data_IF_584522292836
#
_entry.id   IF_584522292836
#
_cell.length_a   1.000
_cell.length_b   1.000
_cell.length_c   1.000
_cell.angle_alpha   90.00
_cell.angle_beta   90.00
_cell.angle_gamma   90.00
#
_symmetry.space_group_name_H-M   'P 1'
#
loop_
_entity.id
_entity.type
_entity.pdbx_description
1 polymer ?
#
# COMPACT_ATOMS: atom_id res chain seq x y z
N UNK A 1 1.26 16.97 19.25
CA UNK A 1 -0.54 15.96 18.87
C UNK A 1 -0.09 15.57 17.54
N UNK A 2 -1.60 14.77 17.25
CA UNK A 2 -1.13 13.90 16.28
C UNK A 2 -1.91 14.62 14.73
N UNK A 3 -1.24 14.33 13.94
CA UNK A 3 -1.59 14.85 12.62
C UNK A 3 -2.80 14.05 12.40
N UNK A 4 -3.81 15.12 11.78
CA UNK A 4 -4.88 14.65 11.08
C UNK A 4 -5.15 14.17 9.08
N UNK A 5 -4.55 13.62 9.10
CA UNK A 5 -3.84 12.99 7.40
C UNK A 5 -5.08 13.03 6.68
N UNK A 6 -6.47 12.49 7.02
CA UNK A 6 -7.57 12.66 6.85
C UNK A 6 -7.49 13.96 6.25
N UNK A 7 -7.76 14.93 7.13
CA UNK A 7 -8.06 16.05 7.13
C UNK A 7 -6.86 17.01 6.45
N UNK A 8 -5.98 16.51 5.74
CA UNK A 8 -4.80 17.06 4.86
C UNK A 8 -5.45 16.42 3.34
N UNK A 9 -5.51 15.06 3.05
CA UNK A 9 -5.66 14.26 2.15
C UNK A 9 -7.16 15.20 1.54
N UNK A 10 -8.51 15.43 2.61
CA UNK A 10 -9.48 16.04 1.90
C UNK A 10 -8.81 17.91 1.64
N UNK A 11 -8.49 18.19 1.89
CA UNK A 11 -7.45 19.96 1.60
C UNK A 11 -6.94 19.63 0.19
N UNK A 12 -6.25 18.22 0.08
CA UNK A 12 -5.40 18.50 -1.08
C UNK A 12 -6.14 18.56 -2.53
N UNK A 13 -7.32 17.61 -2.31
CA UNK A 13 -8.47 16.67 -2.71
C UNK A 13 -9.25 18.26 -3.64
N UNK A 14 -9.83 18.79 -2.52
CA UNK A 14 -10.41 19.83 -2.60
C UNK A 14 -9.63 21.06 -3.78
N UNK A 15 -8.41 21.29 -3.95
CA UNK A 15 -7.71 22.21 -4.83
C UNK A 15 -7.15 21.19 -6.45
N UNK A 16 -7.15 20.01 -6.02
CA UNK A 16 -7.24 19.45 -7.69
C UNK A 16 -7.95 19.79 -8.78
N UNK A 17 -7.46 20.18 -9.92
CA UNK A 17 -8.14 20.88 -11.15
C UNK A 17 -9.73 19.49 -11.29
N UNK A 18 -10.41 19.39 -11.81
CA UNK A 18 -11.60 18.61 -12.18
C UNK A 18 -11.54 18.53 -13.55
N UNK A 19 -10.53 18.64 -14.30
CA UNK A 19 -10.19 18.19 -15.75
C UNK A 19 -8.18 18.24 -15.31
N UNK A 20 -7.91 16.76 -16.22
CA UNK A 20 -6.56 16.96 -16.28
C UNK A 20 -5.87 16.20 -14.99
N UNK A 21 -6.31 15.47 -14.80
CA UNK A 21 -6.20 14.77 -13.47
C UNK A 21 -4.84 14.25 -12.97
N UNK A 22 -4.14 15.03 -12.19
CA UNK A 22 -2.60 14.85 -11.69
C UNK A 22 -2.07 13.27 -11.75
N UNK A 23 -0.63 12.54 -12.23
CA UNK A 23 -0.72 11.08 -12.20
C UNK A 23 -0.16 10.76 -10.65
N UNK A 24 -0.50 9.51 -9.95
CA UNK A 24 -0.62 9.13 -8.61
C UNK A 24 0.15 7.77 -9.10
N UNK A 25 1.38 7.73 -8.59
CA UNK A 25 1.94 6.22 -8.42
C UNK A 25 1.65 5.51 -6.98
N UNK A 26 0.54 4.76 -6.89
CA UNK A 26 0.45 4.32 -5.49
C UNK A 26 0.61 3.02 -5.33
N UNK A 27 1.52 2.62 -4.08
CA UNK A 27 1.95 1.36 -3.77
C UNK A 27 1.09 0.73 -2.87
N UNK A 28 1.00 -0.65 -3.65
CA UNK A 28 -0.01 -1.60 -2.90
C UNK A 28 0.48 -2.93 -2.38
N UNK A 29 -0.03 -3.68 -1.20
CA UNK A 29 0.43 -4.96 -1.28
C UNK A 29 -0.28 -5.90 -1.28
N UNK A 30 -1.99 -5.87 -1.86
CA UNK A 30 -3.19 -6.70 -2.13
C UNK A 30 -3.91 -6.20 -2.61
N UNK A 31 -5.55 -6.88 -3.32
CA UNK A 31 -6.56 -6.22 -3.70
C UNK A 31 -7.28 -5.80 -2.54
N UNK A 32 -7.68 -6.42 -1.32
CA UNK A 32 -8.37 -5.85 -0.46
C UNK A 32 -7.99 -4.46 -0.14
N UNK A 33 -6.18 -4.16 0.12
CA UNK A 33 -6.38 -3.17 0.72
C UNK A 33 -6.26 -1.50 0.09
N UNK A 34 -6.42 -2.23 -1.63
CA UNK A 34 -6.60 -1.58 -2.66
C UNK A 34 -7.68 -1.26 -3.02
N UNK A 35 -9.16 -2.17 -2.70
CA UNK A 35 -10.20 -1.92 -3.14
C UNK A 35 -11.19 -0.64 -2.87
N UNK A 36 -11.05 0.31 -1.79
CA UNK A 36 -11.35 0.87 -1.48
C UNK A 36 -10.50 2.50 -1.65
N UNK A 37 -9.13 2.52 -1.78
CA UNK A 37 -8.12 2.94 -2.18
C UNK A 37 -8.48 3.07 -3.32
N UNK A 38 -8.38 2.57 -4.07
CA UNK A 38 -8.55 2.93 -5.64
C UNK A 38 -10.41 3.31 -6.25
N UNK A 39 -11.52 2.96 -5.19
CA UNK A 39 -12.75 3.71 -5.54
C UNK A 39 -12.71 4.50 -5.08
N UNK A 40 -12.16 5.28 -4.38
CA UNK A 40 -12.15 6.41 -3.94
C UNK A 40 -11.45 7.61 -4.19
N UNK A 41 -9.78 7.07 -4.67
CA UNK A 41 -8.62 8.32 -5.60
C UNK A 41 -8.81 8.41 -7.02
N UNK A 42 -9.02 7.13 -7.98
CA UNK A 42 -9.42 7.09 -9.07
C UNK A 42 -10.41 8.48 -9.68
N UNK A 43 -11.16 8.88 -8.90
CA UNK A 43 -12.36 9.91 -9.36
C UNK A 43 -11.53 11.54 -9.40
N UNK A 44 -9.86 11.31 -8.20
CA UNK A 44 -9.04 12.26 -8.45
C UNK A 44 -7.68 12.66 -9.23
N UNK A 45 -7.28 10.85 -9.46
CA UNK A 45 -5.97 10.93 -10.06
C UNK A 45 -6.44 9.94 -11.09
N UNK A 46 -5.47 9.76 -11.87
CA UNK A 46 -4.95 9.07 -12.99
C UNK A 46 -3.90 8.40 -12.28
N UNK A 47 -4.47 6.91 -11.48
CA UNK A 47 -3.84 6.34 -10.61
C UNK A 47 -2.96 5.08 -11.85
N UNK A 48 -1.77 4.98 -11.37
CA UNK A 48 -1.14 3.66 -11.66
C UNK A 48 -0.78 2.49 -10.09
N UNK A 49 -0.71 1.69 -9.81
CA UNK A 49 -0.87 0.72 -8.66
C UNK A 49 0.95 0.00 -9.41
N UNK A 50 1.67 0.78 -7.99
CA UNK A 50 2.84 -0.39 -8.28
C UNK A 50 2.81 -1.37 -7.25
N UNK A 51 2.98 -2.72 -7.61
CA UNK A 51 3.51 -3.96 -6.88
C UNK A 51 4.59 -3.93 -6.63
N UNK A 52 5.30 -3.59 -5.36
CA UNK A 52 6.86 -3.92 -5.23
C UNK A 52 6.39 -4.01 -3.25
N UNK A 53 6.84 -5.33 -2.97
CA UNK A 53 6.26 -5.75 -1.84
C UNK A 53 7.46 -6.89 -1.69
N UNK A 54 9.36 -6.96 -1.42
CA UNK A 54 10.25 -7.93 -1.18
C UNK A 54 10.08 -8.45 0.40
N UNK A 55 8.66 -7.67 1.07
CA UNK A 55 8.60 -8.67 2.49
C UNK A 55 7.69 -9.51 2.57
N UNK A 56 7.15 -10.00 1.44
CA UNK A 56 6.09 -10.97 1.23
C UNK A 56 7.00 -12.06 0.90
N UNK A 57 6.40 -13.06 1.78
CA UNK A 57 7.25 -14.42 1.68
C UNK A 57 6.00 -15.24 2.05
N UNK A 58 5.93 -16.54 1.42
CA UNK A 58 7.11 -17.34 0.10
C UNK A 58 6.64 -16.57 -0.48
N UNK A 59 7.34 -16.69 -1.70
CA UNK A 59 7.03 -16.26 -3.42
C UNK A 59 5.34 -16.68 -3.74
N UNK A 60 5.33 -17.99 -3.17
CA UNK A 60 3.80 -18.28 -3.98
C UNK A 60 2.53 -17.37 -2.97
N UNK A 61 3.26 -16.92 -1.89
CA UNK A 61 1.96 -15.70 -1.15
C UNK A 61 2.13 -14.52 -2.09
N UNK A 62 3.16 -13.85 -1.96
CA UNK A 62 4.01 -12.95 -3.21
C UNK A 62 2.76 -13.09 -4.64
N UNK A 63 3.13 -13.93 -5.33
CA UNK A 63 2.43 -14.53 -6.77
C UNK A 63 0.91 -14.28 -7.03
N UNK A 64 0.75 -15.17 -5.38
CA UNK A 64 -0.81 -14.80 -4.97
C UNK A 64 -2.09 -13.97 -5.00
N UNK A 65 -1.32 -12.62 -4.10
CA UNK A 65 -1.40 -11.52 -3.86
C UNK A 65 -1.36 -10.20 -4.93
N UNK A 66 -0.38 -11.02 -6.15
CA UNK A 66 -0.31 -10.04 -7.42
C UNK A 66 -1.37 -10.66 -8.19
N UNK A 67 -2.07 -11.82 -8.26
CA UNK A 67 -3.13 -12.62 -9.07
C UNK A 67 -4.16 -11.59 -8.73
N UNK A 68 -4.61 -11.53 -6.82
CA UNK A 68 -5.95 -10.90 -7.05
C UNK A 68 -5.48 -9.20 -6.53
N UNK A 69 -4.52 -8.94 -6.89
CA UNK A 69 -4.31 -7.13 -7.23
C UNK A 69 -4.94 -7.14 -8.82
N UNK A 70 -4.10 -7.82 -9.59
CA UNK A 70 -4.58 -7.92 -10.79
C UNK A 70 -5.91 -8.27 -11.28
N UNK A 71 -6.59 -9.14 -10.53
CA UNK A 71 -8.31 -9.46 -10.73
C UNK A 71 -9.16 -8.30 -9.83
N UNK A 72 -8.89 -7.40 -9.08
CA UNK A 72 -9.42 -6.64 -8.61
C UNK A 72 -9.06 -5.01 -9.77
N UNK A 73 -8.18 -4.91 -9.89
CA UNK A 73 -8.20 -4.25 -10.87
C UNK A 73 -8.85 -4.16 -12.56
N UNK A 74 -9.05 -5.77 -12.52
CA UNK A 74 -10.03 -5.35 -14.07
C UNK A 74 -11.50 -5.78 -13.72
N UNK A 75 -12.31 -5.95 -12.51
CA UNK A 75 -13.14 -6.08 -12.35
C UNK A 75 -13.74 -4.57 -11.59
N UNK A 76 -12.69 -4.12 -10.70
CA UNK A 76 -12.92 -2.87 -10.01
C UNK A 76 -14.05 -1.68 -11.26
N UNK A 77 -14.90 -1.10 -10.98
CA UNK A 77 -15.65 0.11 -12.07
C UNK A 77 -14.83 1.44 -11.38
N UNK A 78 -13.71 2.10 -12.61
CA UNK A 78 -13.46 3.24 -12.10
C UNK A 78 -14.04 3.80 -12.95
N UNK A 79 -14.04 5.29 -13.03
CA UNK A 79 -14.11 6.64 -14.29
C UNK A 79 -12.72 6.64 -15.06
N UNK A 80 -11.58 6.00 -14.86
CA UNK A 80 -10.48 6.09 -15.75
C UNK A 80 -9.73 4.24 -15.28
N UNK A 81 -9.18 3.90 -16.53
CA UNK A 81 -8.43 2.43 -16.39
C UNK A 81 -7.49 2.60 -15.39
N UNK A 82 -7.32 1.79 -14.34
CA UNK A 82 -5.97 1.99 -13.47
C UNK A 82 -4.44 0.86 -14.12
N UNK A 83 -3.28 1.46 -14.04
CA UNK A 83 -2.42 0.99 -15.17
C UNK A 83 -1.93 0.18 -13.58
N UNK A 84 -1.20 -0.97 -13.97
CA UNK A 84 -0.40 -2.08 -13.12
C UNK A 84 0.82 -1.90 -13.34
N UNK A 85 2.38 -1.37 -12.27
CA UNK A 85 3.56 -1.48 -12.39
C UNK A 85 4.00 -2.44 -11.74
N UNK A 86 4.64 -3.88 -12.24
CA UNK A 86 4.80 -4.45 -11.08
C UNK A 86 6.72 -4.45 -11.36
N UNK A 87 6.84 -4.36 -9.88
CA UNK A 87 8.48 -4.52 -9.96
C UNK A 87 8.83 -5.69 -9.72
N UNK A 88 10.57 -6.36 -9.84
CA UNK A 88 11.09 -7.69 -10.03
C UNK A 88 11.10 -8.07 -8.27
N UNK A 89 10.54 -9.23 -7.81
CA UNK A 89 10.35 -9.90 -6.87
C UNK A 89 11.98 -9.84 -6.14
N UNK A 90 12.16 -9.24 -5.02
CA UNK A 90 13.20 -9.44 -4.90
C UNK A 90 13.23 -9.55 -2.98
N UNK A 91 12.68 -10.96 -2.41
CA UNK A 91 12.78 -11.08 -0.64
C UNK A 91 13.87 -10.93 -0.07
N UNK A 92 15.32 -11.47 -0.99
CA UNK A 92 16.24 -11.32 -0.08
C UNK A 92 16.58 -9.74 0.40
N UNK A 93 16.39 -8.48 -0.93
CA UNK A 93 16.65 -7.53 -0.35
C UNK A 93 15.90 -6.88 1.24
N UNK A 94 14.59 -7.70 1.14
CA UNK A 94 13.87 -7.43 2.21
C UNK A 94 14.55 -8.07 3.33
N UNK A 95 15.42 -9.22 3.48
CA UNK A 95 15.66 -9.77 4.84
C UNK A 95 16.74 -9.29 5.03
N UNK A 96 17.80 -8.57 4.05
CA UNK A 96 19.01 -8.11 4.36
C UNK A 96 18.89 -6.67 5.31
N UNK A 97 17.96 -5.94 4.69
CA UNK A 97 17.21 -4.84 4.82
C UNK A 97 16.89 -5.02 7.01
N UNK A 98 16.44 -5.52 7.16
CA UNK A 98 15.79 -6.03 8.21
C UNK A 98 16.80 -6.91 9.55
N UNK A 99 17.62 -7.71 9.16
CA UNK A 99 18.85 -8.01 9.63
C UNK A 99 19.23 -7.36 11.07
N UNK A 100 18.61 -8.24 12.36
CA UNK A 100 19.59 -8.00 13.82
C UNK A 100 17.68 -7.59 14.16
N UNK A 101 16.73 -7.14 13.44
CA UNK A 101 15.20 -7.31 13.62
C UNK A 101 14.28 -7.86 13.93
N UNK A 102 14.39 -9.55 13.41
CA UNK A 102 13.85 -10.16 12.92
C UNK A 102 12.83 -10.57 14.44
N UNK A 103 13.22 -10.03 15.89
CA UNK A 103 12.73 -10.70 17.20
C UNK A 103 11.60 -9.75 17.10
N UNK A 104 11.51 -7.94 16.74
CA UNK A 104 10.67 -6.70 16.84
C UNK A 104 9.42 -7.57 16.58
N UNK A 105 8.70 -6.80 17.50
CA UNK A 105 7.06 -7.09 17.21
C UNK A 105 6.54 -6.70 16.12
N UNK A 106 5.29 -7.23 15.44
CA UNK A 106 5.07 -6.32 13.96
C UNK A 106 4.43 -4.74 14.83
N UNK A 107 4.32 -4.09 13.86
CA UNK A 107 4.70 -2.35 14.44
C UNK A 107 6.15 -1.58 15.04
N UNK A 108 7.21 -2.65 15.17
CA UNK A 108 8.30 -2.19 16.11
C UNK A 108 9.01 -1.49 14.59
N UNK A 109 10.33 -1.88 14.87
CA UNK A 109 11.25 -1.20 14.30
C UNK A 109 11.87 -1.92 13.01
N UNK A 110 11.48 -3.19 12.54
CA UNK A 110 11.38 -3.97 11.60
C UNK A 110 10.58 -3.33 10.73
N UNK A 111 9.15 -3.16 11.11
CA UNK A 111 8.25 -2.46 10.10
C UNK A 111 8.34 -1.27 9.91
N UNK A 112 9.17 -0.09 10.28
CA UNK A 112 9.87 0.80 10.09
C UNK A 112 10.54 0.60 8.73
N UNK A 113 11.62 -0.13 8.79
CA UNK A 113 12.44 -0.01 7.95
C UNK A 113 11.67 -0.61 6.87
N UNK A 114 10.61 -1.98 6.70
CA UNK A 114 10.18 -2.62 5.63
C UNK A 114 8.89 -0.81 4.90
N UNK A 115 8.58 -0.42 5.91
CA UNK A 115 7.61 0.60 5.28
C UNK A 115 8.76 1.56 4.49
N UNK A 116 9.60 2.20 4.70
CA UNK A 116 10.82 2.77 4.39
C UNK A 116 11.22 2.18 2.76
N UNK A 117 11.70 1.07 2.82
CA UNK A 117 11.80 0.22 1.49
C UNK A 117 11.01 0.58 0.53
N UNK A 118 9.52 0.16 0.99
CA UNK A 118 8.58 0.00 0.02
C UNK A 118 8.71 1.51 -0.62
N UNK A 119 8.26 1.84 0.00
CA UNK A 119 8.18 3.83 0.27
C UNK A 119 9.25 4.80 -1.05
N UNK A 120 10.29 4.02 -0.46
CA UNK A 120 11.48 4.70 -1.09
C UNK A 120 11.49 4.07 -2.72
N UNK A 121 10.93 2.75 -2.80
CA UNK A 121 11.43 2.72 -4.40
C UNK A 121 9.99 3.20 -4.88
N UNK A 122 8.69 3.20 -4.04
CA UNK A 122 7.78 4.06 -4.95
C UNK A 122 8.20 5.43 -5.03
N UNK A 123 8.78 6.07 -4.64
CA UNK A 123 9.16 7.74 -4.29
C UNK A 123 10.31 7.44 -6.08
N UNK A 124 11.28 6.36 -6.03
CA UNK A 124 12.18 6.39 -7.20
C UNK A 124 11.65 6.47 -8.28
N UNK A 125 10.94 5.31 -8.37
CA UNK A 125 9.99 5.41 -9.69
C UNK A 125 8.85 6.05 -9.97
N UNK A 126 8.54 7.11 -9.10
CA UNK A 126 7.20 8.32 -9.34
C UNK A 126 8.74 9.34 -10.22
N UNK A 127 9.40 9.35 -9.53
CA UNK A 127 10.31 10.19 -10.32
C UNK A 127 10.85 9.58 -11.36
N UNK A 128 11.18 8.63 -11.98
CA UNK A 128 11.75 8.21 -13.14
C UNK A 128 10.62 8.31 -14.15
N UNK A 129 9.31 8.27 -13.61
CA UNK A 129 8.43 7.98 -14.75
C UNK A 129 7.28 9.23 -14.78
N UNK A 130 7.89 10.54 -13.96
CA UNK A 130 7.26 11.46 -13.91
C UNK A 130 6.10 11.60 -13.67
N UNK A 131 5.81 10.79 -12.46
CA UNK A 131 4.64 11.33 -11.81
C UNK A 131 4.27 11.92 -10.53
N UNK A 132 3.08 12.66 -10.69
CA UNK A 132 3.18 14.10 -10.41
C UNK A 132 2.88 13.90 -8.50
N UNK A 133 2.42 12.42 -8.00
CA UNK A 133 2.36 12.31 -6.52
C UNK A 133 2.46 10.91 -6.52
N UNK A 134 3.35 10.45 -5.07
CA UNK A 134 2.88 8.83 -4.99
C UNK A 134 2.58 9.14 -3.34
N UNK A 135 1.90 7.51 -3.18
CA UNK A 135 1.18 7.24 -2.26
C UNK A 135 1.02 6.13 -1.55
N UNK A 136 0.68 4.96 -0.68
CA UNK A 136 0.40 4.28 -0.15
C UNK A 136 -1.32 3.57 0.42
N UNK A 137 -1.30 2.34 -0.12
CA UNK A 137 -2.57 2.08 0.19
C UNK A 137 -2.76 1.37 1.56
N UNK A 138 -0.81 1.11 1.98
CA UNK A 138 -0.88 0.98 3.71
C UNK A 138 -1.92 1.44 5.05
N UNK A 139 -2.24 2.91 5.08
CA UNK A 139 -2.93 3.22 5.34
C UNK A 139 -4.48 2.69 5.90
N UNK A 140 -5.16 2.06 5.11
CA UNK A 140 -6.24 1.35 5.29
C UNK A 140 -6.55 0.28 6.59
N UNK A 141 -4.97 -0.39 6.74
CA UNK A 141 -5.20 -1.30 7.64
C UNK A 141 -4.94 -0.75 8.99
N UNK A 142 -5.30 -1.00 9.98
CA UNK A 142 -5.55 -0.65 11.02
C UNK A 142 -4.22 -1.25 11.99
N UNK A 143 -3.86 -2.06 11.70
CA UNK A 143 -2.12 -2.84 12.01
C UNK A 143 -1.21 -1.70 11.73
N UNK A 144 -1.29 -0.34 10.96
CA UNK A 144 -0.01 -0.18 10.15
C UNK A 144 -0.26 1.36 11.11
N UNK A 145 0.46 2.23 11.56
CA UNK A 145 1.02 3.03 11.79
C UNK A 145 0.78 4.36 10.78
N UNK A 146 -0.21 5.12 10.28
CA UNK A 146 -0.68 6.32 9.43
C UNK A 146 0.35 7.40 10.00
N UNK A 147 0.86 7.84 11.03
CA UNK A 147 2.14 8.61 11.31
C UNK A 147 2.85 8.43 10.79
N UNK A 148 3.66 7.25 11.07
CA UNK A 148 4.86 6.72 10.82
C UNK A 148 4.99 6.82 9.28
N UNK A 149 4.05 6.18 8.52
CA UNK A 149 3.90 6.45 6.93
C UNK A 149 4.20 7.72 6.12
N UNK A 150 3.36 8.45 7.04
CA UNK A 150 3.38 9.63 6.80
C UNK A 150 4.49 10.98 6.66
N UNK A 151 4.89 10.51 7.88
CA UNK A 151 6.14 11.64 8.14
C UNK A 151 7.54 10.66 7.19
N UNK A 152 7.70 9.28 6.82
CA UNK A 152 8.33 8.07 6.13
C UNK A 152 7.82 9.18 4.41
N UNK A 153 6.93 9.18 4.09
CA UNK A 153 6.57 9.69 2.95
C UNK A 153 6.66 11.18 2.54
N UNK A 154 6.72 11.92 3.87
CA UNK A 154 6.96 13.31 3.83
C UNK A 154 8.72 13.40 3.00
N UNK A 155 9.59 12.74 4.37
CA UNK A 155 10.69 12.96 4.36
C UNK A 155 11.31 12.56 2.63
N UNK A 156 10.34 11.08 2.30
CA UNK A 156 10.88 10.81 0.57
C UNK A 156 10.36 12.20 -0.62
N UNK A 157 9.01 12.34 -0.16
CA UNK A 157 9.27 13.48 -1.16
C UNK A 157 10.17 14.88 -1.46
N UNK A 158 10.63 15.08 -0.09
CA UNK A 158 11.96 16.02 -0.33
C UNK A 158 12.98 15.62 -1.09
N UNK A 159 13.24 14.28 -0.43
CA UNK A 159 14.52 13.69 -0.97
C UNK A 159 14.33 13.62 -2.79
N UNK A 160 12.85 12.82 -3.02
CA UNK A 160 12.96 12.95 -4.48
C UNK A 160 12.39 13.51 -5.33
N UNK A 161 12.27 14.77 -4.61
CA UNK A 161 11.19 15.74 -5.64
C UNK A 161 9.93 15.17 -6.09
N UNK A 162 9.45 14.79 -5.70
CA UNK A 162 7.46 13.54 -6.40
C UNK A 162 6.59 14.36 -4.99
N UNK A 163 5.79 14.86 -5.19
CA UNK A 163 4.61 14.82 -4.09
C UNK A 163 4.14 14.06 -3.62
N UNK A 164 4.18 13.80 -2.00
CA UNK A 164 3.58 12.67 -1.38
C UNK A 164 1.65 12.91 -1.18
N UNK A 165 0.97 12.00 -0.88
CA UNK A 165 0.11 11.73 -1.11
C UNK A 165 -0.10 11.70 0.92
N UNK A 166 -1.02 12.61 1.52
CA UNK A 166 -0.98 12.23 2.76
C UNK A 166 -2.69 11.68 3.08
N UNK A 167 -2.02 10.53 3.48
CA UNK A 167 -3.48 9.60 4.07
C UNK A 167 -3.83 8.47 5.03
N UNK A 168 -4.73 8.45 5.52
CA UNK A 168 -5.29 7.94 6.74
C UNK A 168 -6.59 6.97 6.56
N UNK A 169 -6.24 6.50 5.12
CA UNK A 169 -7.59 5.50 4.57
C UNK A 169 -8.60 4.64 5.59
N UNK A 170 -7.79 4.30 6.85
CA UNK A 170 -8.91 3.49 7.72
C UNK A 170 -9.78 4.43 7.98
N UNK A 171 -9.79 6.13 8.40
CA UNK A 171 -10.72 6.78 8.14
C UNK A 171 -11.95 6.98 7.49
N UNK A 172 -13.08 7.29 8.06
CA UNK A 172 -14.58 7.12 7.33
C UNK A 172 -14.64 6.02 6.31
N UNK A 173 -14.60 5.21 7.60
CA UNK A 173 -14.86 3.64 7.85
C UNK A 173 -14.28 2.64 6.19
N UNK A 174 -13.35 3.36 5.73
CA UNK A 174 -12.17 3.21 4.97
C UNK A 174 -11.91 1.33 4.67
N UNK A 175 -11.75 1.26 5.80
CA UNK A 175 -10.73 -0.45 6.12
C UNK A 175 -12.91 -1.15 6.21
N UNK A 176 -14.12 -0.80 6.85
CA UNK A 176 -15.13 -1.72 6.82
C UNK A 176 -15.51 -1.84 5.21
N UNK A 177 -15.39 -0.08 4.50
CA UNK A 177 -15.31 -0.56 2.89
C UNK A 177 -14.94 -1.46 1.87
N UNK A 178 -13.60 -1.53 2.71
CA UNK A 178 -12.46 -2.98 1.89
C UNK A 178 -12.85 -4.25 2.45
N UNK A 179 -13.70 -4.35 3.36
CA UNK A 179 -14.08 -5.51 3.55
C UNK A 179 -14.97 -6.21 2.99
N UNK A 180 -16.51 -4.80 2.97
CA UNK A 180 -17.16 -4.98 1.93
C UNK A 180 -16.85 -5.28 0.38
N UNK A 181 -16.32 -4.23 -0.35
CA UNK A 181 -15.59 -4.39 -1.00
C UNK A 181 -14.55 -5.87 -1.60
N UNK A 182 -14.34 -6.71 -0.82
CA UNK A 182 -13.50 -7.87 -0.29
C UNK A 182 -14.67 -9.18 -0.73
N UNK A 183 -15.50 -8.92 -0.06
CA UNK A 183 -16.91 -9.65 -0.33
C UNK A 183 -17.59 -9.31 -1.59
N UNK A 184 -17.58 -8.25 -1.99
CA UNK A 184 -18.27 -8.12 -3.38
C UNK A 184 -17.91 -8.59 -4.37
N UNK A 185 -15.96 -8.94 -4.52
CA UNK A 185 -15.31 -9.06 -5.64
C UNK A 185 -14.48 -10.70 -5.44
N UNK A 186 -14.97 -10.91 -4.00
CA UNK A 186 -14.63 -12.46 -3.98
C UNK A 186 -12.97 -12.64 -3.53
N UNK A 187 -12.29 -11.06 -3.35
CA UNK A 187 -10.84 -11.50 -3.16
C UNK A 187 -10.24 -12.16 -2.07
N UNK A 188 -9.10 -12.41 -2.18
CA UNK A 188 -8.40 -13.09 -1.39
C UNK A 188 -8.33 -12.64 -0.04
N UNK A 189 -8.09 -12.78 0.88
CA UNK A 189 -8.01 -11.61 1.73
C UNK A 189 -6.90 -12.89 3.23
N UNK A 190 -5.64 -12.28 3.02
CA UNK A 190 -4.88 -13.04 3.88
C UNK A 190 -4.95 -12.45 5.71
N UNK A 191 -4.05 -13.56 6.21
CA UNK A 191 -4.05 -13.53 7.32
C UNK A 191 -3.33 -12.84 8.27
N UNK A 192 -2.08 -12.55 7.19
CA UNK A 192 -0.91 -11.59 7.85
C UNK A 192 -0.60 -10.87 6.90
N UNK A 193 0.51 -9.99 7.28
CA UNK A 193 1.16 -8.49 6.54
C UNK A 193 1.66 -9.35 5.15
N UNK A 194 2.46 -10.56 5.55
CA UNK A 194 2.85 -11.34 4.30
C UNK A 194 4.28 -11.65 4.98
N UNK A 195 5.05 -10.28 5.59
CA UNK A 195 6.53 -10.73 6.28
C UNK A 195 6.52 -11.92 7.08
N UNK A 196 8.22 -12.72 6.56
CA UNK A 196 7.91 -13.97 7.44
C UNK A 196 7.95 -13.92 8.45
N UNK A 197 8.65 -13.10 9.72
CA UNK A 197 8.33 -12.53 10.69
C UNK A 197 7.13 -12.24 11.80
N UNK A 198 5.86 -11.89 10.96
CA UNK A 198 4.29 -12.09 11.42
C UNK A 198 3.50 -13.42 10.91
N UNK A 199 4.47 -13.95 10.43
CA UNK A 199 3.53 -15.24 10.44
C UNK A 199 3.08 -16.41 11.24
N UNK A 200 1.94 -16.12 11.65
CA UNK A 200 1.26 -16.97 13.17
C UNK A 200 2.27 -18.20 12.90
N UNK A 201 2.99 -19.01 13.92
CA UNK A 201 3.22 -20.16 14.71
C UNK A 201 2.36 -20.86 14.26
N UNK A 202 2.29 -21.74 13.20
CA UNK A 202 1.60 -23.28 13.33
C UNK A 202 1.96 -24.06 14.32
N UNK A 203 1.09 -24.21 15.42
CA UNK A 203 1.33 -24.96 16.77
C UNK A 203 0.60 -25.88 15.86
N UNK A 204 0.54 -26.54 15.31
CA UNK A 204 0.05 -28.07 14.75
C UNK A 204 -0.88 -28.79 15.64
N UNK A 205 -1.98 -28.31 15.53
CA UNK A 205 -3.74 -28.84 15.63
C UNK A 205 -3.45 -29.87 14.44
N UNK A 206 -2.40 -30.49 14.83
CA UNK A 206 -3.30 -32.19 13.74
C UNK A 206 -4.90 -32.25 14.31
N UNK A 207 -5.65 -32.13 12.80
CA UNK A 207 -6.48 -32.16 12.76
C UNK A 207 -6.84 -34.15 13.27
N UNK A 208 -7.29 -34.43 14.25
CA UNK A 208 -7.90 -35.94 14.54
C UNK A 208 -9.36 -35.72 13.48
#
# INVERSE_FOLDING_TARGET
>A
MKENYQKQLDALLSVLPPEGKPRLLLQSCCGPCSSYVLEYLTRYFRVTVLYYNPNIQPRAEYDRRLYWQQELIRCLPTPEPVALLVCDYDGQRYIDAVRGLEREPEGGARCTVCFRLRLEETARQARAHGFDYFGTTLTVSPHKDAQRLNAIGAELAQQYGVRWLPSDFKKREGYKRSIELSRQYGLYRQEYCGCLYSKPVDNGRTEE
#
